data_IF_420835553078
#
_entry.id   IF_420835553078
#
_cell.length_a   1.000
_cell.length_b   1.000
_cell.length_c   1.000
_cell.angle_alpha   90.00
_cell.angle_beta   90.00
_cell.angle_gamma   90.00
#
_symmetry.space_group_name_H-M   'P 1'
#
loop_
_entity.id
_entity.type
_entity.pdbx_description
1 polymer ?
#
# COMPACT_ATOMS: atom_id res chain seq x y z
N UNK A 1 -5.87 -19.71 -22.61
CA UNK A 1 -7.06 -18.79 -22.34
C UNK A 1 -6.96 -18.06 -20.70
N UNK A 2 -6.41 -18.27 -19.89
CA UNK A 2 -6.40 -17.97 -18.84
C UNK A 2 -5.34 -16.70 -18.25
N UNK A 3 -4.54 -16.01 -19.69
CA UNK A 3 -3.81 -14.91 -19.34
C UNK A 3 -4.66 -13.54 -19.32
N UNK A 4 -5.48 -13.97 -20.18
CA UNK A 4 -6.37 -12.36 -20.26
C UNK A 4 -7.53 -11.63 -19.18
N UNK A 5 -7.14 -12.32 -17.95
CA UNK A 5 -8.18 -12.08 -16.96
C UNK A 5 -7.54 -11.15 -16.11
N UNK A 6 -6.24 -11.96 -15.76
CA UNK A 6 -4.76 -11.33 -15.45
C UNK A 6 -4.31 -10.25 -15.44
N UNK A 7 -4.07 -10.19 -16.95
CA UNK A 7 -4.13 -8.27 -17.57
C UNK A 7 -5.46 -7.59 -17.52
N UNK A 8 -6.25 -8.21 -17.48
CA UNK A 8 -7.68 -7.04 -17.33
C UNK A 8 -7.89 -6.72 -15.94
N UNK A 9 -7.60 -7.84 -15.11
CA UNK A 9 -7.16 -7.13 -13.31
C UNK A 9 -6.50 -6.08 -13.05
N UNK A 10 -5.05 -6.42 -13.80
CA UNK A 10 -3.65 -5.06 -13.78
C UNK A 10 -4.30 -4.23 -13.84
N UNK A 11 -4.97 -4.05 -15.44
CA UNK A 11 -5.25 -2.51 -16.18
C UNK A 11 -6.13 -2.15 -15.73
N UNK A 12 -7.45 -2.55 -14.80
CA UNK A 12 -8.08 -2.00 -14.37
C UNK A 12 -8.15 -1.63 -12.60
N UNK A 13 -6.93 -2.09 -12.05
CA UNK A 13 -6.59 -1.63 -10.90
C UNK A 13 -5.82 -0.47 -11.00
N UNK A 14 -4.95 -0.38 -11.74
CA UNK A 14 -3.90 0.61 -12.57
C UNK A 14 -5.13 1.87 -12.97
N UNK A 15 -6.12 1.54 -13.40
CA UNK A 15 -6.56 2.63 -14.08
C UNK A 15 -7.37 3.70 -13.14
N UNK A 16 -7.88 2.78 -12.16
CA UNK A 16 -8.87 3.58 -10.80
C UNK A 16 -7.42 4.15 -10.16
N UNK A 17 -6.40 3.89 -10.12
CA UNK A 17 -5.54 4.10 -8.94
C UNK A 17 -5.06 5.52 -9.79
N UNK A 18 -4.66 5.31 -10.82
CA UNK A 18 -4.33 6.34 -12.05
C UNK A 18 -4.87 7.62 -11.64
N UNK A 19 -6.54 7.54 -11.69
CA UNK A 19 -7.41 8.54 -11.86
C UNK A 19 -7.76 9.21 -10.47
N UNK A 20 -7.79 8.64 -9.72
CA UNK A 20 -7.74 9.20 -8.23
C UNK A 20 -6.63 9.83 -7.64
N UNK A 21 -5.39 9.66 -8.28
CA UNK A 21 -3.74 9.83 -8.12
C UNK A 21 -4.09 11.53 -9.13
N UNK A 22 -5.10 11.69 -10.44
CA UNK A 22 -4.92 12.75 -10.92
C UNK A 22 -6.04 13.71 -10.85
N UNK A 23 -7.23 13.05 -10.06
CA UNK A 23 -7.87 13.92 -9.10
C UNK A 23 -7.51 14.93 -7.98
N UNK A 24 -6.77 13.94 -7.05
CA UNK A 24 -6.25 14.45 -5.94
C UNK A 24 -4.22 15.24 -6.04
N UNK A 25 -4.25 14.73 -7.08
CA UNK A 25 -2.62 15.61 -7.66
C UNK A 25 -1.81 16.18 -6.36
N UNK A 26 -1.96 15.35 -5.33
CA UNK A 26 -1.11 15.57 -3.41
C UNK A 26 0.28 15.29 -4.02
N UNK A 27 1.60 16.25 -3.83
CA UNK A 27 2.84 16.52 -3.68
C UNK A 27 2.86 15.40 -2.66
N UNK A 28 4.06 14.50 -3.32
CA UNK A 28 5.22 13.85 -2.10
C UNK A 28 5.73 14.80 -1.24
N UNK A 29 5.87 14.04 0.38
CA UNK A 29 7.05 15.27 1.05
C UNK A 29 7.96 15.35 0.19
N UNK A 30 8.71 14.45 -0.03
CA UNK A 30 10.20 14.98 -0.61
C UNK A 30 9.92 16.09 -1.40
N UNK A 31 8.93 16.18 -2.35
CA UNK A 31 8.96 17.10 -3.68
C UNK A 31 8.45 18.01 -2.61
N UNK A 32 8.20 18.74 -1.86
CA UNK A 32 7.89 19.90 -0.76
C UNK A 32 9.30 19.98 -0.03
N UNK A 33 10.39 18.97 0.14
CA UNK A 33 11.37 19.08 0.38
C UNK A 33 12.63 19.88 -0.58
N UNK A 34 12.25 19.32 -1.87
CA UNK A 34 13.08 19.72 -3.06
C UNK A 34 12.89 21.54 -3.29
N UNK A 35 11.28 22.10 -3.39
CA UNK A 35 11.15 23.07 -3.42
C UNK A 35 11.78 23.98 -2.27
N UNK A 36 11.63 23.65 -0.99
CA UNK A 36 12.38 24.36 -0.70
C UNK A 36 13.74 24.45 0.02
N UNK A 37 14.58 23.19 -0.96
CA UNK A 37 16.04 23.21 -0.79
C UNK A 37 16.77 23.68 -1.90
N UNK A 38 16.02 23.28 -2.88
CA UNK A 38 16.87 23.24 -4.42
C UNK A 38 15.56 24.36 -5.58
N UNK A 39 14.71 25.25 -4.72
CA UNK A 39 14.09 26.00 -5.39
C UNK A 39 13.26 25.38 -6.74
N UNK A 40 13.21 24.07 -6.25
CA UNK A 40 12.13 23.40 -7.98
C UNK A 40 10.99 23.74 -7.65
N UNK A 41 9.89 24.86 -8.31
CA UNK A 41 8.46 24.80 -7.87
C UNK A 41 7.29 23.63 -7.92
N UNK A 42 7.03 23.00 -7.04
CA UNK A 42 5.82 21.89 -6.86
C UNK A 42 5.13 21.53 -8.48
N UNK A 43 4.45 22.69 -8.86
CA UNK A 43 3.75 22.53 -10.14
C UNK A 43 4.32 22.70 -11.31
N UNK A 44 5.79 23.09 -11.29
CA UNK A 44 6.36 22.97 -12.66
C UNK A 44 7.66 21.36 -12.30
N UNK A 45 7.15 21.01 -11.26
CA UNK A 45 7.57 19.63 -11.11
C UNK A 45 6.96 18.49 -11.67
N UNK A 46 5.34 18.57 -11.49
CA UNK A 46 4.04 17.81 -11.98
C UNK A 46 4.06 18.01 -13.37
N UNK A 47 4.44 19.37 -14.18
CA UNK A 47 4.21 19.35 -15.33
C UNK A 47 5.01 18.12 -16.11
N UNK A 48 6.13 18.49 -15.81
CA UNK A 48 7.02 17.17 -16.40
C UNK A 48 6.99 16.05 -16.52
N UNK A 49 7.21 14.71 -17.60
CA UNK A 49 7.07 13.77 -18.06
C UNK A 49 7.38 12.73 -16.70
N UNK A 50 7.42 11.46 -16.32
CA UNK A 50 7.57 11.11 -15.11
C UNK A 50 8.90 10.79 -15.10
N UNK A 51 9.74 10.34 -16.44
CA UNK A 51 11.09 9.94 -16.75
C UNK A 51 11.73 11.15 -16.82
N UNK A 52 11.57 12.34 -16.68
CA UNK A 52 12.06 13.64 -16.70
C UNK A 52 12.15 14.43 -15.40
N UNK A 53 11.08 13.67 -14.57
CA UNK A 53 10.73 14.40 -12.96
C UNK A 53 11.94 13.52 -12.33
N UNK A 54 12.74 12.06 -13.16
CA UNK A 54 13.13 10.88 -12.53
C UNK A 54 15.01 11.89 -12.45
N UNK A 55 15.05 12.24 -14.02
CA UNK A 55 16.11 12.91 -14.27
C UNK A 55 16.57 13.69 -13.80
N UNK A 56 15.78 15.48 -13.26
CA UNK A 56 15.66 16.14 -12.71
C UNK A 56 16.16 15.82 -10.93
N UNK A 57 15.44 14.57 -10.48
CA UNK A 57 16.05 14.40 -9.06
C UNK A 57 17.31 13.96 -8.86
N UNK A 58 17.54 12.65 -10.34
CA UNK A 58 18.84 12.37 -10.05
C UNK A 58 20.08 13.17 -9.90
N UNK A 59 19.76 14.93 -11.04
CA UNK A 59 20.59 15.55 -11.30
C UNK A 59 20.91 16.34 -10.07
N UNK A 60 19.77 16.78 -9.43
CA UNK A 60 19.76 17.99 -8.22
C UNK A 60 20.17 17.08 -7.01
N UNK A 61 19.97 16.02 -6.84
CA UNK A 61 20.66 15.19 -5.60
C UNK A 61 22.07 14.47 -6.43
N UNK A 62 22.51 15.20 -7.22
CA UNK A 62 23.94 14.40 -7.52
C UNK A 62 25.30 14.44 -6.63
N UNK A 63 25.38 15.74 -5.91
CA UNK A 63 26.41 16.33 -4.86
C UNK A 63 25.83 16.34 -3.18
N UNK A 64 24.84 15.64 -3.12
CA UNK A 64 23.79 15.90 -1.71
C UNK A 64 24.28 14.23 -1.60
N UNK A 65 25.70 14.43 -0.27
CA UNK A 65 25.95 13.45 0.09
C UNK A 65 25.63 13.14 1.54
N UNK A 66 24.74 14.23 2.14
CA UNK A 66 23.84 13.62 3.35
C UNK A 66 22.76 12.73 2.89
N UNK A 67 22.15 12.67 1.91
CA UNK A 67 21.33 11.66 1.33
C UNK A 67 21.81 10.25 1.09
N UNK A 68 21.12 9.37 2.00
CA UNK A 68 21.92 8.16 1.49
C UNK A 68 21.68 7.49 0.41
N UNK A 69 22.57 6.97 -0.74
CA UNK A 69 22.59 6.32 -1.89
C UNK A 69 21.03 5.40 -2.29
N UNK A 70 20.43 4.95 -1.72
CA UNK A 70 19.38 4.13 -1.56
C UNK A 70 18.14 5.02 -1.67
N UNK A 71 18.39 6.31 -0.50
CA UNK A 71 17.23 6.73 -0.93
C UNK A 71 17.31 7.83 -1.94
N UNK A 72 18.03 8.32 -2.42
CA UNK A 72 18.38 8.84 -4.08
C UNK A 72 17.38 8.01 -4.76
N UNK A 73 17.81 6.98 -5.07
CA UNK A 73 17.82 6.15 -6.26
C UNK A 73 15.83 5.66 -5.98
N UNK A 74 15.43 5.58 -4.71
CA UNK A 74 13.99 5.35 -4.31
C UNK A 74 13.75 6.52 -5.05
N UNK A 75 13.72 7.85 -4.61
CA UNK A 75 12.86 9.11 -4.87
C UNK A 75 12.75 9.49 -6.44
N UNK A 76 14.05 8.67 -7.22
CA UNK A 76 14.12 8.99 -8.64
C UNK A 76 12.91 8.00 -9.30
N UNK A 77 12.74 6.62 -9.18
CA UNK A 77 11.71 6.22 -9.37
C UNK A 77 10.30 6.04 -8.72
N UNK A 78 9.94 6.75 -8.09
CA UNK A 78 9.02 7.08 -7.41
C UNK A 78 8.27 8.45 -7.15
N UNK A 79 8.00 8.81 -9.04
CA UNK A 79 8.19 10.81 -8.81
C UNK A 79 6.49 10.72 -9.62
N UNK A 80 5.77 10.06 -9.31
CA UNK A 80 4.13 10.25 -9.21
C UNK A 80 3.28 10.91 -7.99
N UNK A 81 2.55 11.12 -8.00
CA UNK A 81 1.54 12.06 -6.98
C UNK A 81 1.93 10.76 -5.42
N UNK A 82 1.43 11.60 -4.52
CA UNK A 82 1.25 10.63 -2.94
C UNK A 82 0.04 9.97 -2.39
N UNK A 83 -1.10 10.33 -3.41
CA UNK A 83 -2.04 9.69 -2.76
C UNK A 83 -3.07 8.96 -3.73
N UNK A 84 -3.53 8.06 -3.50
CA UNK A 84 -3.64 6.78 -2.37
C UNK A 84 -2.03 6.14 -2.67
N UNK A 85 -1.93 5.81 -1.04
CA UNK A 85 -0.17 4.73 -1.04
C UNK A 85 -1.15 3.56 -1.35
N UNK A 86 -0.22 2.98 -2.47
CA UNK A 86 -0.01 1.77 -2.88
C UNK A 86 0.02 0.43 -1.91
N UNK A 87 1.28 0.69 -1.75
CA UNK A 87 2.04 0.12 -0.21
C UNK A 87 1.36 -0.43 0.58
N UNK A 88 0.77 0.81 1.51
CA UNK A 88 -0.26 0.75 2.37
C UNK A 88 -1.73 -0.56 2.26
N UNK A 89 -2.09 0.18 1.00
CA UNK A 89 -3.42 -0.70 0.79
C UNK A 89 -2.88 -2.38 0.33
N UNK A 90 -1.54 -2.49 -0.20
CA UNK A 90 -1.59 -3.96 -0.40
C UNK A 90 -1.10 -4.75 1.08
N UNK A 91 -0.15 -4.01 2.16
CA UNK A 91 0.18 -4.51 3.10
C UNK A 91 -1.34 -4.50 4.27
N UNK A 92 -2.10 -3.11 4.41
CA UNK A 92 -3.20 -2.99 5.07
C UNK A 92 -4.00 -4.40 4.59
N UNK A 93 -4.44 -4.59 3.76
CA UNK A 93 -5.72 -5.54 2.63
C UNK A 93 -4.94 -6.85 3.28
N UNK A 94 -3.64 -7.14 3.40
CA UNK A 94 -2.83 -8.56 4.28
C UNK A 94 -3.54 -8.45 5.10
N UNK A 95 -3.12 -7.99 6.15
CA UNK A 95 -2.90 -7.67 7.64
C UNK A 95 -4.86 -8.17 7.87
N UNK A 96 -5.53 -6.82 7.27
CA UNK A 96 -7.08 -7.36 7.79
C UNK A 96 -7.54 -8.82 7.69
N UNK A 97 -7.22 -9.49 5.93
CA UNK A 97 -7.65 -10.39 5.96
C UNK A 97 -6.89 -11.62 6.65
N UNK A 98 -5.85 -11.34 7.15
CA UNK A 98 -4.62 -11.90 8.75
C UNK A 98 -5.91 -12.17 9.20
N UNK A 99 -6.63 -10.80 10.07
CA UNK A 99 -7.20 -10.90 11.15
C UNK A 99 -8.84 -11.40 10.94
N UNK A 100 -9.03 -11.49 9.69
CA UNK A 100 -10.64 -11.95 9.82
C UNK A 100 -10.60 -13.25 9.47
N UNK A 101 -9.76 -14.03 8.74
CA UNK A 101 -10.03 -15.20 8.61
C UNK A 101 -8.92 -16.09 9.48
N UNK A 102 -8.10 -15.51 9.90
CA UNK A 102 -7.19 -16.56 10.76
C UNK A 102 -7.27 -16.08 12.43
N UNK A 103 -7.78 -15.45 12.87
CA UNK A 103 -8.51 -14.90 14.05
C UNK A 103 -9.85 -16.17 14.87
N UNK A 104 -10.67 -16.26 14.27
CA UNK A 104 -11.31 -17.64 14.71
C UNK A 104 -10.63 -18.77 14.83
N UNK A 105 -9.28 -19.18 14.16
CA UNK A 105 -8.71 -20.34 13.66
C UNK A 105 -7.31 -20.41 15.01
N UNK A 106 -7.43 -19.48 15.53
CA UNK A 106 -6.32 -18.94 16.68
C UNK A 106 -4.96 -19.11 16.39
N UNK A 107 -5.05 -18.66 14.83
CA UNK A 107 -3.56 -18.14 14.34
C UNK A 107 -2.81 -16.83 14.75
N UNK A 108 -2.97 -16.90 16.35
CA UNK A 108 -2.63 -15.89 16.95
C UNK A 108 -1.19 -14.99 16.31
N UNK A 109 0.03 -15.93 16.54
CA UNK A 109 1.45 -15.74 15.88
C UNK A 109 1.44 -15.15 14.03
N UNK A 110 0.45 -15.83 13.54
CA UNK A 110 0.76 -15.22 11.99
C UNK A 110 -0.14 -13.67 11.99
N UNK A 111 -1.53 -13.38 13.07
CA UNK A 111 -1.43 -12.19 12.68
C UNK A 111 -0.84 -11.15 13.01
N UNK A 112 -0.23 -11.64 14.21
CA UNK A 112 0.83 -10.12 15.03
C UNK A 112 1.91 -10.57 13.57
N UNK A 113 2.48 -11.27 13.54
CA UNK A 113 3.64 -10.77 12.38
C UNK A 113 2.90 -10.55 11.29
N UNK A 114 1.57 -10.10 10.98
CA UNK A 114 1.24 -10.19 9.59
C UNK A 114 1.08 -8.22 10.02
N UNK A 115 0.48 -8.11 10.65
CA UNK A 115 0.49 -6.91 11.74
C UNK A 115 1.58 -5.75 11.51
N UNK A 116 2.58 -6.71 11.97
CA UNK A 116 3.78 -6.15 12.40
C UNK A 116 4.47 -5.57 11.05
N UNK A 117 4.80 -6.50 9.93
CA UNK A 117 4.93 -6.40 9.05
C UNK A 117 3.98 -4.66 8.20
N UNK A 118 3.18 -4.94 8.44
CA UNK A 118 2.01 -4.15 7.67
C UNK A 118 2.70 -2.61 7.83
N UNK A 119 2.79 -2.78 9.23
CA UNK A 119 3.10 -1.95 10.37
C UNK A 119 4.26 -1.06 10.04
N UNK A 120 5.35 -1.89 9.64
CA UNK A 120 6.54 -1.85 9.29
C UNK A 120 6.58 -1.35 7.69
N UNK A 121 5.98 -1.36 6.96
CA UNK A 121 5.61 -1.08 5.52
C UNK A 121 5.21 0.11 5.71
N UNK A 122 3.79 0.29 6.92
CA UNK A 122 3.56 1.68 6.61
C UNK A 122 4.41 2.90 7.14
N UNK A 123 5.60 2.14 8.18
CA UNK A 123 5.79 3.05 9.08
C UNK A 123 7.29 4.01 7.93
N UNK A 124 7.69 2.80 7.03
CA UNK A 124 8.83 2.70 6.16
C UNK A 124 8.01 4.16 4.47
N UNK A 125 7.17 3.92 4.70
CA UNK A 125 6.15 5.41 3.77
C UNK A 125 6.30 6.42 4.30
N UNK A 126 6.46 6.70 5.49
CA UNK A 126 6.44 8.00 6.35
C UNK A 126 7.94 8.56 6.39
N UNK A 127 8.60 7.33 6.70
CA UNK A 127 10.34 7.98 7.20
C UNK A 127 11.19 7.98 5.58
N UNK A 128 10.73 7.40 4.39
CA UNK A 128 10.91 7.65 3.12
C UNK A 128 10.92 9.32 2.77
N UNK A 129 10.08 9.56 3.38
CA UNK A 129 9.22 11.02 3.15
C UNK A 129 8.42 10.71 1.94
N UNK A 130 8.00 9.30 1.73
CA UNK A 130 7.15 9.20 0.11
C UNK A 130 5.29 9.55 -0.03
N UNK A 131 5.03 9.60 1.46
CA UNK A 131 3.56 9.65 1.55
C UNK A 131 3.33 10.55 3.05
N UNK A 132 2.10 11.18 2.90
CA UNK A 132 2.12 12.19 4.12
C UNK A 132 0.90 10.92 5.10
N UNK A 133 0.61 11.08 6.76
CA UNK A 133 -0.16 10.70 7.28
C UNK A 133 -1.38 10.12 7.23
N UNK A 134 -2.02 11.06 6.59
CA UNK A 134 -3.89 10.90 6.02
C UNK A 134 -3.53 9.96 4.93
N UNK A 135 -2.39 9.97 4.15
CA UNK A 135 -2.27 9.03 2.36
C UNK A 135 -2.46 7.35 3.20
N UNK A 136 -1.98 7.61 4.36
CA UNK A 136 -1.68 6.22 5.42
C UNK A 136 -3.23 5.74 5.84
N UNK A 137 -3.85 6.82 6.12
CA UNK A 137 -5.29 6.40 6.86
C UNK A 137 -5.93 6.24 5.70
N UNK A 138 -6.53 7.34 4.91
CA UNK A 138 -7.67 6.54 3.93
C UNK A 138 -7.35 5.48 2.77
N UNK A 139 -5.62 5.44 2.90
CA UNK A 139 -4.99 3.55 2.46
C UNK A 139 -5.84 2.47 3.06
N UNK A 140 -5.68 3.05 4.18
CA UNK A 140 -6.16 1.67 5.21
C UNK A 140 -7.70 1.62 5.40
N UNK A 141 -8.35 2.88 5.22
CA UNK A 141 -9.90 2.67 5.57
C UNK A 141 -10.65 1.92 4.24
N UNK A 142 -9.82 2.25 2.97
CA UNK A 142 -10.21 1.85 1.43
C UNK A 142 -9.72 0.51 1.63
N UNK A 143 -8.68 0.11 1.73
CA UNK A 143 -8.55 -1.56 2.13
C UNK A 143 -9.29 -2.11 2.62
N UNK A 144 -9.91 -1.74 3.86
CA UNK A 144 -11.06 -2.04 4.79
C UNK A 144 -12.05 -2.48 4.47
N UNK A 145 -12.75 -1.40 3.79
CA UNK A 145 -13.74 -1.91 3.32
C UNK A 145 -14.31 -2.53 1.86
N UNK A 146 -12.78 -2.45 0.98
CA UNK A 146 -12.41 -3.48 -0.02
C UNK A 146 -12.60 -5.31 0.55
N UNK A 147 -11.75 -5.38 1.46
CA UNK A 147 -11.60 -6.35 1.80
C UNK A 147 -13.07 -6.59 2.96
N UNK A 148 -13.51 -5.73 3.18
CA UNK A 148 -15.01 -6.79 3.78
C UNK A 148 -16.30 -6.68 2.57
N UNK A 149 -15.98 -5.79 2.12
CA UNK A 149 -16.75 -6.15 0.82
C UNK A 149 -16.97 -7.81 0.12
N UNK A 150 -15.06 -7.72 -0.20
CA UNK A 150 -15.05 -9.11 -0.94
C UNK A 150 -14.96 -10.24 -0.47
N UNK A 151 -14.53 -10.15 1.09
CA UNK A 151 -15.13 -11.16 1.84
C UNK A 151 -16.98 -11.37 2.03
N UNK A 152 -17.61 -10.31 2.26
CA UNK A 152 -19.13 -10.46 2.31
C UNK A 152 -19.39 -11.15 1.16
N UNK A 153 -19.31 -10.58 -0.23
CA UNK A 153 -19.43 -11.29 -1.42
C UNK A 153 -18.87 -13.01 -1.24
N UNK A 154 -17.60 -12.87 -0.74
CA UNK A 154 -17.21 -14.47 -1.35
C UNK A 154 -18.18 -14.96 -0.59
N UNK A 155 -18.34 -14.79 1.18
CA UNK A 155 -19.48 -15.86 1.75
C UNK A 155 -21.31 -16.15 1.17
N UNK A 156 -21.21 -14.76 0.40
CA UNK A 156 -22.44 -14.85 -0.80
C UNK A 156 -22.28 -15.92 -1.49
N UNK A 157 -21.20 -16.25 -2.38
CA UNK A 157 -21.27 -17.20 -3.17
C UNK A 157 -20.72 -18.61 -2.74
N UNK A 158 -19.89 -18.46 -1.84
CA UNK A 158 -18.77 -20.06 -1.83
C UNK A 158 -19.58 -19.92 -0.27
N UNK A 159 -20.63 -19.54 0.36
CA UNK A 159 -20.64 -20.10 1.75
C UNK A 159 -19.58 -19.41 2.46
N UNK A 160 -19.95 -19.57 4.00
CA UNK A 160 -19.16 -19.26 5.21
C UNK A 160 -17.61 -19.49 5.11
N UNK A 161 -16.86 -18.33 4.98
CA UNK A 161 -15.24 -18.30 4.73
C UNK A 161 -14.34 -18.72 6.54
N UNK A 162 -15.35 -18.91 7.24
CA UNK A 162 -14.67 -19.34 8.42
C UNK A 162 -15.63 -20.40 8.96
N UNK A 163 -15.18 -21.44 9.59
CA UNK A 163 -16.31 -22.30 10.37
C UNK A 163 -17.12 -22.01 11.43
N UNK A 164 -18.19 -22.42 11.82
CA UNK A 164 -18.77 -22.08 12.93
C UNK A 164 -18.30 -21.91 13.86
N UNK A 165 -18.36 -21.02 14.93
CA UNK A 165 -17.92 -20.87 16.40
C UNK A 165 -17.47 -22.26 16.78
N UNK A 166 -18.61 -23.14 16.81
CA UNK A 166 -18.42 -24.62 17.82
C UNK A 166 -17.34 -25.52 16.65
N UNK A 167 -17.40 -25.54 15.55
CA UNK A 167 -16.91 -26.04 14.58
C UNK A 167 -14.73 -25.73 14.87
N UNK A 168 -14.82 -24.54 14.72
CA UNK A 168 -13.49 -23.68 15.25
C UNK A 168 -13.23 -23.89 16.69
N UNK A 169 -13.96 -24.59 17.83
CA UNK A 169 -13.59 -24.66 18.64
C UNK A 169 -12.85 -25.80 18.92
N UNK A 170 -13.84 -27.38 17.76
CA UNK A 170 -13.40 -28.80 18.25
C UNK A 170 -11.91 -28.64 17.45
N UNK A 171 -11.32 -27.81 16.17
CA UNK A 171 -10.50 -27.68 15.49
C UNK A 171 -9.03 -27.55 16.70
N UNK A 172 -9.67 -26.33 17.12
CA UNK A 172 -8.37 -26.30 17.85
C UNK A 172 -8.78 -27.02 19.37
N UNK A 173 -9.32 -27.65 19.83
CA UNK A 173 -8.92 -28.76 20.64
C UNK A 173 -8.37 -29.62 20.12
N UNK A 174 -9.01 -30.40 18.52
CA UNK A 174 -7.70 -31.49 17.89
C UNK A 174 -6.35 -31.46 18.11
N UNK A 175 -6.32 -29.63 17.50
CA UNK A 175 -4.74 -29.51 17.24
C UNK A 175 -3.94 -29.24 18.77
N UNK A 176 -4.40 -29.24 19.84
CA UNK A 176 -3.65 -29.46 21.19
C UNK A 176 -4.13 -30.63 21.39
N UNK A 177 -4.47 -31.45 21.52
CA UNK A 177 -4.14 -32.84 21.83
C UNK A 177 -2.72 -33.90 20.58
N UNK A 178 -2.70 -32.67 19.46
CA UNK A 178 -1.70 -33.36 18.82
C UNK A 178 -0.33 -33.21 18.54
#
# INVERSE_FOLDING_TARGET
>A
ESRGLGDVYKRQGQGVKSWVKDRVQEPRPFVIWLEKTHHIPVDEFYTLKRKDRGNLVKEQLAEQQDIPTFLRKHWQKETGFAFPSGHTMFAASWALLAVGLLWPRRRTLTIVFLLIWATSVMGSRLLLGMHWPRDLVVATLISWLLVTLATWLAQRVCGPLTPPVQEAKEIAQREQES
#
